data_IF_083162599407
#
_entry.id   IF_083162599407
#
_cell.length_a   1.000
_cell.length_b   1.000
_cell.length_c   1.000
_cell.angle_alpha   90.00
_cell.angle_beta   90.00
_cell.angle_gamma   90.00
#
_symmetry.space_group_name_H-M   'P 1'
#
loop_
_entity.id
_entity.type
_entity.pdbx_description
1 polymer ?
#
# COMPACT_ATOMS: atom_id res chain seq x y z
N UNK A 1 -14.42 16.93 -12.79
CA UNK A 1 -13.63 16.60 -13.51
C UNK A 1 -12.29 15.78 -12.94
N UNK A 2 -11.91 14.96 -13.48
CA UNK A 2 -11.21 13.51 -13.29
C UNK A 2 -9.90 14.47 -12.68
N UNK A 3 -9.87 13.67 -11.46
CA UNK A 3 -8.13 13.91 -10.98
C UNK A 3 -7.48 12.29 -10.37
N UNK A 4 -6.31 11.58 -10.98
CA UNK A 4 -5.55 10.79 -10.41
C UNK A 4 -4.90 10.93 -8.95
N UNK A 5 -5.39 10.58 -8.19
CA UNK A 5 -4.79 10.67 -6.55
C UNK A 5 -3.58 9.93 -5.98
N UNK A 6 -2.56 9.96 -5.75
CA UNK A 6 -1.71 9.00 -5.34
C UNK A 6 -1.25 9.31 -3.96
N UNK A 7 -0.96 7.84 -2.74
CA UNK A 7 -0.15 8.44 -1.92
C UNK A 7 0.42 7.27 -1.46
N UNK A 8 1.93 7.37 -0.88
CA UNK A 8 2.68 6.40 -0.79
C UNK A 8 2.44 5.84 0.85
N UNK A 9 2.94 4.53 1.16
CA UNK A 9 2.58 4.20 2.42
C UNK A 9 3.52 2.92 2.73
N UNK A 10 3.39 2.65 3.85
CA UNK A 10 4.30 1.13 4.14
C UNK A 10 3.20 0.40 5.07
N UNK A 11 3.17 -0.89 4.34
CA UNK A 11 3.02 -2.05 5.35
C UNK A 11 3.31 -3.04 5.73
N UNK A 12 3.10 -4.02 7.07
CA UNK A 12 3.84 -4.96 7.36
C UNK A 12 3.31 -6.18 7.47
N UNK A 13 4.18 -7.35 6.81
CA UNK A 13 3.77 -8.58 6.91
C UNK A 13 4.41 -9.63 8.04
N UNK A 14 3.48 -10.26 8.83
CA UNK A 14 4.82 -11.36 9.36
C UNK A 14 3.99 -12.54 8.54
N UNK A 15 5.90 -13.34 8.22
CA UNK A 15 5.52 -14.57 7.29
C UNK A 15 6.32 -15.24 8.48
N UNK A 16 6.06 -16.63 8.14
CA UNK A 16 6.29 -17.73 8.77
C UNK A 16 7.67 -18.92 7.38
N UNK A 17 8.78 -18.47 8.19
CA UNK A 17 9.88 -19.34 7.78
C UNK A 17 10.35 -18.65 6.14
N UNK A 18 11.73 -19.19 5.89
CA UNK A 18 12.65 -18.84 4.94
C UNK A 18 13.86 -18.26 5.04
N UNK A 19 14.33 -17.81 4.35
CA UNK A 19 15.98 -17.03 4.43
C UNK A 19 15.12 -15.26 4.21
N UNK A 20 15.86 -14.30 4.64
CA UNK A 20 15.49 -13.15 4.38
C UNK A 20 15.12 -12.94 3.16
N UNK A 21 15.42 -12.89 1.89
CA UNK A 21 15.27 -13.15 0.68
C UNK A 21 13.74 -13.69 -0.05
N UNK A 22 13.64 -14.53 0.78
CA UNK A 22 12.49 -15.20 0.79
C UNK A 22 11.49 -15.62 1.42
N UNK A 23 11.57 -14.53 2.94
CA UNK A 23 10.40 -14.13 3.15
C UNK A 23 10.22 -12.16 2.48
N UNK A 24 11.05 -11.62 1.91
CA UNK A 24 10.89 -10.45 1.57
C UNK A 24 9.91 -11.07 -0.09
N UNK A 25 9.90 -11.64 -1.17
CA UNK A 25 9.26 -12.22 -1.85
C UNK A 25 8.35 -12.80 -1.81
N UNK A 26 8.22 -13.54 -0.82
CA UNK A 26 6.49 -13.94 -0.29
C UNK A 26 5.64 -12.89 0.25
N UNK A 27 6.62 -11.76 0.91
CA UNK A 27 5.46 -10.63 1.29
C UNK A 27 4.63 -9.74 -0.10
N UNK A 28 5.76 -9.84 -0.89
CA UNK A 28 5.68 -8.37 -1.95
C UNK A 28 4.69 -9.48 -2.86
N UNK A 29 4.95 -10.77 -2.81
CA UNK A 29 3.52 -11.45 -3.96
C UNK A 29 2.13 -11.70 -2.79
N UNK A 30 2.10 -11.37 -1.53
CA UNK A 30 0.99 -11.49 -0.88
C UNK A 30 0.56 -10.10 -0.61
N UNK A 31 1.35 -9.13 -1.07
CA UNK A 31 0.71 -7.84 -1.17
C UNK A 31 0.33 -7.33 -2.28
N UNK A 32 0.80 -8.04 -3.38
CA UNK A 32 0.39 -7.50 -4.97
C UNK A 32 -0.81 -8.28 -4.82
N UNK A 33 -1.05 -9.64 -4.72
CA UNK A 33 -1.85 -10.16 -5.20
C UNK A 33 -3.53 -9.11 -4.34
N UNK A 34 -3.15 -8.67 -2.94
CA UNK A 34 -4.06 -8.08 -2.17
C UNK A 34 -4.45 -6.62 -3.15
N UNK A 35 -3.57 -5.99 -3.45
CA UNK A 35 -3.68 -4.95 -4.58
C UNK A 35 -4.74 -4.99 -5.76
N UNK A 36 -3.74 -6.01 -6.65
CA UNK A 36 -4.76 -6.48 -7.50
C UNK A 36 -6.18 -7.00 -7.34
N UNK A 37 -6.46 -7.53 -6.52
CA UNK A 37 -7.96 -7.61 -5.86
C UNK A 37 -8.60 -6.47 -5.67
N UNK A 38 -8.33 -5.22 -5.19
CA UNK A 38 -8.76 -3.84 -4.94
C UNK A 38 -8.75 -3.34 -6.32
N UNK A 39 -7.26 -3.79 -7.12
CA UNK A 39 -7.96 -3.08 -8.59
C UNK A 39 -8.87 -4.02 -9.34
N UNK A 40 -9.08 -5.03 -9.21
CA UNK A 40 -10.48 -5.69 -9.87
C UNK A 40 -11.92 -5.48 -9.17
N UNK A 41 -12.14 -5.07 -7.70
CA UNK A 41 -13.01 -4.51 -7.35
C UNK A 41 -13.20 -3.59 -7.82
N UNK A 42 -12.40 -2.43 -8.20
CA UNK A 42 -12.60 -0.77 -8.78
C UNK A 42 -12.53 0.07 -7.43
N UNK A 43 -11.71 -0.21 -6.34
CA UNK A 43 -11.43 0.64 -5.60
C UNK A 43 -9.91 0.98 -5.45
N UNK A 44 -9.03 0.53 -6.47
CA UNK A 44 -7.75 0.98 -6.70
C UNK A 44 -7.58 1.14 -7.97
N UNK A 45 -7.09 2.19 -8.84
CA UNK A 45 -7.13 2.54 -10.40
C UNK A 45 -5.22 1.66 -10.76
N UNK A 46 -4.48 2.36 -10.02
CA UNK A 46 -3.21 1.42 -10.02
C UNK A 46 -2.60 1.38 -8.43
N UNK A 47 -1.29 0.17 -8.32
CA UNK A 47 -0.30 0.78 -7.58
C UNK A 47 0.66 -0.04 -7.64
N UNK A 48 1.85 0.23 -6.93
CA UNK A 48 3.01 0.25 -6.82
C UNK A 48 4.19 -0.48 -5.79
N UNK A 49 4.81 -1.47 -5.88
CA UNK A 49 5.77 -1.75 -3.93
C UNK A 49 7.10 -1.53 -4.91
N UNK A 50 7.50 -0.14 -4.24
CA UNK A 50 8.32 -0.01 -4.17
C UNK A 50 9.88 -0.38 -3.18
N UNK A 51 9.59 -1.20 -2.50
CA UNK A 51 10.68 -1.53 -1.93
C UNK A 51 10.08 -2.63 -0.62
N UNK A 52 11.06 -4.00 -0.54
CA UNK A 52 10.45 -4.77 0.90
C UNK A 52 11.74 -5.25 1.21
N UNK A 53 11.53 -4.73 2.77
CA UNK A 53 12.96 -5.03 3.72
C UNK A 53 12.61 -5.42 4.76
N UNK A 54 13.34 -6.54 5.86
CA UNK A 54 13.19 -7.38 6.83
C UNK A 54 13.14 -6.25 7.79
N UNK A 55 11.77 -5.89 8.60
CA UNK A 55 11.66 -4.95 9.72
C UNK A 55 12.59 -5.55 11.07
N UNK A 56 12.05 -6.99 11.16
CA UNK A 56 12.37 -7.74 12.37
C UNK A 56 12.61 -8.95 11.44
N UNK A 57 13.80 -9.45 12.31
CA UNK A 57 14.19 -11.26 11.91
C UNK A 57 13.61 -11.66 13.48
N UNK A 58 13.88 -13.09 13.16
CA UNK A 58 13.12 -14.40 13.74
C UNK A 58 14.32 -13.63 15.09
N UNK A 59 13.81 -14.05 16.21
CA UNK A 59 14.69 -14.10 17.58
C UNK A 59 14.85 -15.74 18.11
N UNK A 60 13.65 -16.62 17.37
CA UNK A 60 13.82 -17.97 17.59
C UNK A 60 13.94 -18.78 16.45
N UNK A 61 14.11 -20.33 16.49
CA UNK A 61 13.96 -20.75 15.18
C UNK A 61 12.56 -21.03 14.43
N UNK A 62 11.32 -20.58 15.60
CA UNK A 62 10.17 -20.55 14.73
C UNK A 62 9.13 -19.27 14.92
N UNK A 63 10.04 -18.35 15.17
CA UNK A 63 9.55 -16.68 15.50
C UNK A 63 9.76 -16.25 13.66
N UNK A 64 8.16 -15.78 13.56
CA UNK A 64 7.95 -15.15 12.30
C UNK A 64 9.19 -14.01 11.84
N UNK A 65 9.05 -13.91 10.38
CA UNK A 65 9.91 -12.43 10.05
C UNK A 65 9.02 -11.18 10.55
N UNK A 66 9.35 -10.27 10.24
CA UNK A 66 8.15 -9.17 10.20
C UNK A 66 8.95 -8.64 8.47
N UNK A 67 8.39 -8.57 7.47
CA UNK A 67 8.66 -7.24 6.83
C UNK A 67 8.20 -6.19 6.34
N UNK A 68 8.38 -5.35 6.31
CA UNK A 68 8.11 -3.58 5.92
C UNK A 68 8.39 -3.91 4.25
N UNK A 69 7.20 -3.49 4.01
CA UNK A 69 6.43 -2.69 2.47
C UNK A 69 6.52 -1.15 2.09
N UNK A 70 7.21 -0.97 1.70
CA UNK A 70 6.94 0.59 0.74
C UNK A 70 6.23 0.36 -0.25
N UNK A 71 4.51 0.74 -0.47
CA UNK A 71 3.79 0.63 -1.57
C UNK A 71 3.32 2.32 -1.91
N UNK A 72 3.02 2.65 -3.20
CA UNK A 72 2.28 3.36 -3.65
C UNK A 72 0.64 3.45 -4.36
N UNK A 73 -0.22 3.71 -3.93
CA UNK A 73 -2.11 3.45 -4.18
C UNK A 73 -2.58 4.68 -4.79
N UNK A 74 -2.97 4.35 -6.02
CA UNK A 74 -3.62 5.59 -6.86
C UNK A 74 -5.25 5.16 -7.05
N UNK A 75 -5.92 6.29 -6.80
CA UNK A 75 -7.20 6.39 -7.01
C UNK A 75 -7.72 7.47 -7.85
N UNK A 76 -8.96 7.63 -8.72
CA UNK A 76 -9.39 8.61 -9.53
C UNK A 76 -10.64 8.56 -9.05
N UNK A 77 -10.89 9.86 -9.15
CA UNK A 77 -12.05 10.75 -8.73
C UNK A 77 -12.30 11.27 -9.00
N UNK A 78 -13.59 12.13 -9.45
CA UNK A 78 -14.62 13.37 -10.01
C UNK A 78 -14.65 14.38 -9.00
N UNK A 79 -13.75 15.59 -9.19
CA UNK A 79 -14.20 17.03 -8.57
C UNK A 79 -14.14 17.65 -9.09
N UNK A 80 -14.49 18.88 -8.72
CA UNK A 80 -14.40 20.59 -8.52
C UNK A 80 -13.19 21.20 -8.69
N UNK A 81 -12.06 20.21 -7.93
CA UNK A 81 -11.14 21.37 -7.78
C UNK A 81 -9.48 20.08 -7.64
N UNK A 82 -8.20 20.47 -7.17
CA UNK A 82 -7.35 19.76 -6.85
C UNK A 82 -7.52 19.43 -5.21
N UNK A 83 -8.07 20.46 -4.44
CA UNK A 83 -8.33 20.53 -3.14
C UNK A 83 -9.21 19.49 -2.79
N UNK A 84 -10.61 19.41 -3.40
CA UNK A 84 -11.61 18.51 -3.34
C UNK A 84 -11.33 17.20 -3.66
N UNK A 85 -10.37 16.66 -4.84
CA UNK A 85 -9.87 15.36 -5.38
C UNK A 85 -9.17 15.21 -4.11
N UNK A 86 -7.61 15.80 -3.23
CA UNK A 86 -7.10 15.28 -2.37
C UNK A 86 -7.69 14.90 -1.29
N UNK A 87 -9.00 15.94 -0.59
CA UNK A 87 -9.32 14.94 0.31
C UNK A 87 -10.67 13.62 -0.03
N UNK A 88 -11.05 13.74 -1.18
CA UNK A 88 -11.84 12.12 -1.42
C UNK A 88 -11.04 11.42 -1.77
N UNK A 89 -10.03 11.40 -2.66
CA UNK A 89 -8.99 10.69 -2.90
C UNK A 89 -8.25 10.04 -1.75
N UNK A 90 -7.88 10.66 -0.57
CA UNK A 90 -7.14 10.15 0.52
C UNK A 90 -8.30 9.53 1.22
N UNK A 91 -9.68 9.64 1.48
CA UNK A 91 -11.27 8.62 1.82
C UNK A 91 -10.70 7.68 1.14
N UNK A 92 -10.72 7.57 -0.12
CA UNK A 92 -11.05 6.55 -1.12
C UNK A 92 -10.23 5.49 -0.90
N UNK A 93 -8.68 6.51 -0.77
CA UNK A 93 -7.20 5.30 -0.39
C UNK A 93 -7.56 4.63 0.85
N UNK A 94 -7.86 5.15 2.08
CA UNK A 94 -8.06 4.80 3.65
C UNK A 94 -9.34 3.76 3.75
N UNK A 95 -10.23 4.00 2.90
CA UNK A 95 -11.34 3.28 2.65
C UNK A 95 -11.09 1.81 2.09
N UNK A 96 -9.79 1.76 0.93
CA UNK A 96 -9.85 0.53 0.28
C UNK A 96 -8.75 -0.20 1.13
N UNK A 97 -7.80 0.52 1.78
CA UNK A 97 -6.71 0.41 2.90
C UNK A 97 -6.96 -0.31 4.22
N UNK A 98 -8.19 0.36 4.59
CA UNK A 98 -8.86 -0.13 5.79
C UNK A 98 -9.29 -1.73 5.62
N UNK A 99 -9.23 -2.63 4.70
CA UNK A 99 -9.32 -3.99 5.37
C UNK A 99 -8.14 -4.76 4.70
N UNK A 100 -7.42 -4.23 4.43
CA UNK A 100 -6.15 -4.13 4.88
C UNK A 100 -4.90 -3.99 5.68
N UNK A 101 -3.92 -4.98 5.93
CA UNK A 101 -2.97 -4.81 7.33
C UNK A 101 -1.76 -3.73 7.24
N UNK A 102 -2.20 -2.94 5.86
CA UNK A 102 -1.44 -1.80 5.25
C UNK A 102 -1.77 -0.32 6.31
N UNK A 103 -0.85 -0.42 6.83
CA UNK A 103 -1.00 1.46 7.70
C UNK A 103 -0.12 2.51 6.69
N UNK A 104 -1.27 3.52 6.86
CA UNK A 104 -0.47 4.96 6.22
C UNK A 104 0.41 5.21 7.20
N UNK A 105 1.70 5.67 6.62
CA UNK A 105 3.14 5.72 6.98
C UNK A 105 3.08 7.70 7.50
N UNK A 106 3.42 7.84 8.58
CA UNK A 106 3.18 8.63 9.36
C UNK A 106 3.66 10.18 8.75
N UNK A 107 5.41 9.63 8.15
CA UNK A 107 6.18 10.13 7.17
C UNK A 107 5.59 9.99 5.27
N UNK A 108 4.26 9.56 5.06
CA UNK A 108 3.52 9.56 4.07
C UNK A 108 3.26 11.20 4.10
N UNK A 109 4.15 11.98 2.93
CA UNK A 109 3.45 13.13 2.37
C UNK A 109 2.16 13.16 1.76
N UNK A 110 2.01 14.63 1.77
CA UNK A 110 0.55 14.77 1.24
C UNK A 110 -0.14 14.05 0.04
N UNK A 111 -1.17 13.77 -0.05
CA UNK A 111 -1.16 13.12 -2.01
C UNK A 111 -0.70 14.28 -2.59
N UNK A 112 -0.53 13.42 -3.70
CA UNK A 112 -0.10 13.86 -5.20
C UNK A 112 -1.69 13.92 -5.82
N UNK A 113 -1.86 14.90 -6.37
CA UNK A 113 -3.28 14.78 -7.15
C UNK A 113 -2.61 15.37 -8.30
N UNK A 114 -3.36 14.71 -9.76
CA UNK A 114 -2.86 14.96 -10.97
C UNK A 114 -4.20 14.98 -11.99
N UNK A 115 -4.35 16.13 -12.06
CA UNK A 115 -5.70 16.01 -13.31
C UNK A 115 -5.47 14.89 -15.07
N UNK A 116 -6.70 14.03 -14.79
CA UNK A 116 -6.42 13.24 -16.27
C UNK A 116 -7.66 13.83 -17.05
#
# INVERSE_FOLDING_TARGET
>A
MAFAVSRAGTTRLTLHGGSDTTACNEAEADLAETLEALVAEGQLTDWEIADAEVYEHPTAPFDPYTIALAVEVTVTVDADDADAAAEEGMAAIEAALAGTDAEPDDDASSPTVEPI
#
